data_IF_754438811400
#
_entry.id   IF_754438811400
#
_cell.length_a   1.000
_cell.length_b   1.000
_cell.length_c   1.000
_cell.angle_alpha   90.00
_cell.angle_beta   90.00
_cell.angle_gamma   90.00
#
_symmetry.space_group_name_H-M   'P 1'
#
loop_
_entity.id
_entity.type
_entity.pdbx_description
1 polymer ?
#
# COMPACT_ATOMS: atom_id res chain seq x y z
N UNK A 1 -9.66 -9.38 5.00
CA UNK A 1 -8.01 -9.49 5.66
C UNK A 1 -7.84 -8.41 6.46
N UNK A 2 -7.63 -8.21 7.80
CA UNK A 2 -7.35 -6.31 8.28
C UNK A 2 -5.93 -6.53 8.48
N UNK A 3 -5.42 -5.01 8.46
CA UNK A 3 -3.62 -4.92 8.86
C UNK A 3 -3.28 -5.38 9.84
N UNK A 4 -4.55 -5.24 10.68
CA UNK A 4 -4.29 -6.19 12.39
C UNK A 4 -3.47 -7.60 12.36
N UNK A 5 -4.39 -8.26 11.41
CA UNK A 5 -4.73 -9.81 11.44
C UNK A 5 -2.75 -10.50 10.80
N UNK A 6 -2.61 -9.25 9.53
CA UNK A 6 -1.69 -9.72 9.01
C UNK A 6 -0.36 -9.40 9.99
N UNK A 7 -0.80 -8.31 10.21
CA UNK A 7 0.86 -7.74 11.25
C UNK A 7 1.29 -8.95 12.45
N UNK A 8 -0.24 -9.13 13.23
CA UNK A 8 0.02 -10.54 13.78
C UNK A 8 0.43 -11.95 13.22
N UNK A 9 0.04 -12.22 12.28
CA UNK A 9 0.88 -13.17 11.96
C UNK A 9 2.24 -13.53 11.07
N UNK A 10 2.71 -11.74 10.70
CA UNK A 10 4.10 -11.70 9.93
C UNK A 10 4.77 -10.99 11.31
N UNK A 11 4.68 -11.27 12.31
CA UNK A 11 5.33 -9.90 13.29
C UNK A 11 7.36 -10.29 12.89
N UNK A 12 7.48 -11.45 12.58
CA UNK A 12 9.05 -11.56 12.79
C UNK A 12 9.74 -11.10 11.09
N UNK A 13 8.79 -10.75 10.48
CA UNK A 13 9.34 -10.46 8.95
C UNK A 13 9.10 -8.38 8.39
N UNK A 14 9.76 -8.60 7.82
CA UNK A 14 9.64 -6.57 7.33
C UNK A 14 8.47 -6.80 6.32
N UNK A 15 7.42 -5.87 6.64
CA UNK A 15 6.30 -5.64 5.79
C UNK A 15 6.30 -4.35 4.35
N UNK A 16 5.84 -4.99 3.41
CA UNK A 16 5.80 -4.21 1.97
C UNK A 16 4.62 -3.72 1.88
N UNK A 17 3.80 -2.64 1.69
CA UNK A 17 2.19 -2.45 1.70
C UNK A 17 2.23 -1.69 -0.13
N UNK A 18 1.97 -2.09 -0.89
CA UNK A 18 1.43 -1.38 -2.02
C UNK A 18 0.24 -1.18 -2.29
N UNK A 19 -0.05 0.73 -2.37
CA UNK A 19 -1.58 1.00 -2.41
C UNK A 19 -1.30 2.57 -3.42
N UNK A 20 -2.30 2.60 -3.53
CA UNK A 20 -2.75 4.06 -4.03
C UNK A 20 -2.16 4.89 -3.42
N UNK A 21 -1.03 5.89 -3.65
CA UNK A 21 -1.12 7.42 -2.89
C UNK A 21 -2.10 8.15 -2.55
N UNK A 22 -3.28 8.26 -3.55
CA UNK A 22 -4.24 8.92 -3.48
C UNK A 22 -5.42 8.28 -2.10
N UNK A 23 -5.14 7.32 -1.52
CA UNK A 23 -5.85 6.53 -0.62
C UNK A 23 -5.22 7.07 0.99
N UNK A 24 -5.78 8.45 0.94
CA UNK A 24 -4.97 8.43 2.73
C UNK A 24 -5.40 8.18 3.65
N UNK A 25 -6.85 7.61 3.81
CA UNK A 25 -7.62 6.91 5.00
C UNK A 25 -6.48 5.44 5.00
N UNK A 26 -6.28 4.64 4.09
CA UNK A 26 -5.73 3.25 3.82
C UNK A 26 -3.90 3.75 4.14
N UNK A 27 -3.70 4.89 4.04
CA UNK A 27 -2.43 5.59 4.90
C UNK A 27 -2.22 5.40 6.18
N UNK A 28 -3.72 5.85 6.50
CA UNK A 28 -3.34 6.21 7.89
C UNK A 28 -4.01 4.87 8.87
N UNK A 29 -4.89 3.89 8.63
CA UNK A 29 -4.81 2.85 8.71
C UNK A 29 -3.28 1.93 8.94
N UNK A 30 -2.63 1.79 8.00
CA UNK A 30 -1.23 0.87 7.44
C UNK A 30 -0.57 1.95 9.00
N UNK A 31 -0.24 3.13 9.08
CA UNK A 31 0.58 3.85 9.75
C UNK A 31 0.19 3.37 11.63
N UNK A 32 -1.27 3.60 11.75
CA UNK A 32 -1.81 3.40 13.00
C UNK A 32 -1.69 1.78 13.50
N UNK A 33 -1.47 0.42 12.41
CA UNK A 33 -1.47 -0.26 13.11
C UNK A 33 0.32 -0.78 12.71
N UNK A 34 0.97 0.12 11.79
CA UNK A 34 2.59 -0.10 11.91
C UNK A 34 2.83 0.64 14.04
N UNK A 35 2.43 1.63 14.16
CA UNK A 35 2.37 1.84 15.70
C UNK A 35 2.08 0.94 16.66
N UNK A 36 0.94 0.38 16.60
CA UNK A 36 0.29 -0.48 17.01
C UNK A 36 1.75 -2.04 17.62
N UNK A 37 2.04 -2.31 16.45
CA UNK A 37 3.37 -2.92 16.31
C UNK A 37 4.63 -2.59 16.66
N UNK A 38 4.45 -1.57 17.59
CA UNK A 38 6.26 -0.72 17.41
C UNK A 38 6.87 -0.92 16.12
N UNK A 39 6.73 -0.40 15.00
CA UNK A 39 7.65 -0.51 13.72
C UNK A 39 7.57 0.95 13.41
N UNK A 40 8.49 1.23 12.64
CA UNK A 40 8.93 2.44 12.00
C UNK A 40 8.33 2.47 10.27
N UNK A 41 8.02 3.07 10.25
CA UNK A 41 7.32 3.19 8.56
C UNK A 41 8.09 4.15 7.97
N UNK A 42 8.61 3.78 6.95
CA UNK A 42 8.92 3.91 5.73
C UNK A 42 8.28 4.71 4.54
N UNK A 43 7.68 5.72 3.76
CA UNK A 43 7.50 5.63 2.50
C UNK A 43 8.37 5.81 1.79
N UNK A 44 8.01 5.36 0.78
CA UNK A 44 8.83 5.12 -0.57
C UNK A 44 8.19 5.05 -1.66
N UNK A 45 8.23 6.11 -3.11
CA UNK A 45 7.59 6.16 -4.51
C UNK A 45 7.09 7.74 -4.18
N UNK A 46 7.89 8.85 -5.01
CA UNK A 46 7.19 10.25 -5.24
C UNK A 46 5.96 10.98 -5.19
N UNK A 47 5.18 9.99 -5.67
CA UNK A 47 3.81 10.22 -5.13
C UNK A 47 3.42 10.30 -4.02
N UNK A 48 3.97 9.21 -3.61
CA UNK A 48 3.16 8.65 -2.04
C UNK A 48 3.67 9.54 -0.81
N UNK A 49 5.18 10.02 -1.01
CA UNK A 49 6.21 11.27 0.17
C UNK A 49 5.28 12.18 -0.27
N UNK A 50 4.65 12.82 -1.39
CA UNK A 50 4.22 14.11 -1.36
C UNK A 50 2.62 14.08 -1.09
N UNK A 51 1.87 12.99 -1.53
CA UNK A 51 0.76 12.81 -0.58
C UNK A 51 0.22 12.94 0.94
N UNK A 52 1.49 12.02 1.78
CA UNK A 52 1.59 12.13 2.86
C UNK A 52 2.00 13.58 3.34
N UNK A 53 3.15 14.00 3.36
CA UNK A 53 3.49 15.26 3.51
C UNK A 53 2.12 15.74 3.25
N UNK A 54 1.60 16.80 1.85
CA UNK A 54 0.14 17.58 2.15
C UNK A 54 -0.93 17.22 3.14
N UNK A 55 -1.34 15.66 3.38
CA UNK A 55 -2.10 15.21 4.35
C UNK A 55 -2.03 15.49 5.41
N UNK A 56 -0.53 15.71 6.04
CA UNK A 56 -0.10 16.08 7.49
C UNK A 56 -0.24 17.52 7.18
N UNK A 57 -0.24 18.58 6.43
CA UNK A 57 0.07 19.89 6.32
C UNK A 57 -1.54 20.62 6.74
N UNK A 58 -2.21 19.80 5.54
CA UNK A 58 -3.79 19.77 5.88
C UNK A 58 -4.42 18.75 7.14
N UNK A 59 -3.70 18.27 7.89
CA UNK A 59 -4.40 17.37 8.94
C UNK A 59 -5.21 16.70 8.77
N UNK A 60 -5.06 16.05 7.51
CA UNK A 60 -5.72 14.66 7.17
C UNK A 60 -5.35 13.36 7.67
N UNK A 61 -3.98 13.50 7.37
CA UNK A 61 -2.87 12.39 8.19
C UNK A 61 -2.54 12.61 9.68
N UNK A 62 -2.56 11.69 10.74
CA UNK A 62 -2.25 12.02 11.85
C UNK A 62 -0.81 10.78 11.93
N UNK A 63 0.25 11.70 12.18
CA UNK A 63 1.65 10.62 11.99
C UNK A 63 2.08 10.69 13.78
N UNK A 64 2.37 9.57 14.78
CA UNK A 64 2.82 10.07 15.83
C UNK A 64 4.30 10.77 15.40
N UNK A 65 4.46 10.42 16.89
CA UNK A 65 6.48 11.19 16.30
C UNK A 65 7.50 9.77 16.65
N UNK A 66 8.01 10.21 15.98
CA UNK A 66 9.33 9.03 15.48
C UNK A 66 8.76 7.87 14.71
N UNK A 67 7.50 8.00 14.27
CA UNK A 67 6.98 6.47 13.28
C UNK A 67 7.32 6.94 11.72
N UNK A 68 7.23 8.34 11.68
CA UNK A 68 8.23 7.70 9.95
C UNK A 68 9.86 8.19 10.26
N UNK A 69 10.14 7.70 9.38
CA UNK A 69 11.85 7.53 9.22
C UNK A 69 12.09 7.72 7.69
N UNK A 70 13.20 8.37 7.41
CA UNK A 70 13.98 8.41 6.04
C UNK A 70 14.43 6.85 5.73
N UNK A 71 14.15 6.98 4.36
CA UNK A 71 14.68 5.34 3.79
C UNK A 71 15.86 5.57 3.99
N UNK A 72 17.06 6.14 3.93
CA UNK A 72 18.39 5.82 4.56
C UNK A 72 18.63 5.49 6.22
N UNK A 73 17.85 5.98 6.85
CA UNK A 73 17.32 4.86 7.73
C UNK A 73 17.12 3.50 8.43
N UNK A 74 16.61 2.84 7.42
CA UNK A 74 16.19 1.54 7.25
C UNK A 74 17.10 0.94 7.84
N UNK A 75 18.12 0.87 7.58
CA UNK A 75 18.93 0.00 7.77
C UNK A 75 20.07 -0.35 9.00
N UNK A 76 19.22 0.86 10.00
CA UNK A 76 19.35 1.37 11.46
C UNK A 76 18.32 0.25 12.40
N UNK A 77 17.12 -0.10 11.74
CA UNK A 77 16.25 -1.27 12.24
C UNK A 77 16.44 -2.44 11.67
N UNK A 78 15.92 -3.56 12.46
CA UNK A 78 15.58 -4.92 12.16
C UNK A 78 14.20 -4.73 11.45
N UNK A 79 14.55 -5.96 10.11
CA UNK A 79 13.59 -5.67 9.31
C UNK A 79 11.99 -6.35 9.72
N UNK A 80 11.68 -6.70 11.18
CA UNK A 80 10.66 -6.70 11.76
C UNK A 80 10.38 -5.85 12.27
N UNK A 81 11.02 -4.77 12.77
CA UNK A 81 10.78 -3.50 13.05
C UNK A 81 10.09 -2.49 12.00
N UNK A 82 10.13 -2.94 11.03
CA UNK A 82 9.95 -2.16 9.97
C UNK A 82 8.73 -2.12 9.12
N UNK A 83 8.15 -1.06 8.30
CA UNK A 83 6.64 -1.14 7.53
C UNK A 83 7.66 0.09 6.15
N UNK A 84 7.49 -0.99 5.12
CA UNK A 84 7.45 0.07 3.73
C UNK A 84 6.05 0.89 3.23
N UNK A 85 5.35 1.83 3.16
CA UNK A 85 4.34 2.02 2.44
C UNK A 85 5.26 2.83 0.91
N UNK A 86 4.40 1.74 -0.15
CA UNK A 86 5.04 2.17 -1.45
C UNK A 86 4.06 2.42 -2.75
N UNK A 87 4.14 2.73 -4.01
CA UNK A 87 3.26 2.71 -4.86
C UNK A 87 3.84 1.35 -5.82
N UNK A 88 2.77 1.14 -6.41
CA UNK A 88 2.84 0.16 -7.55
C UNK A 88 2.42 -0.94 -7.45
N UNK A 89 1.11 -1.06 -7.12
CA UNK A 89 0.11 -1.64 -6.60
C UNK A 89 -1.07 -2.32 -8.21
N UNK A 90 -0.49 -1.16 -9.11
CA UNK A 90 -0.53 -1.27 -10.63
C UNK A 90 -0.08 -2.07 -11.51
N UNK A 91 1.60 -2.66 -11.37
CA UNK A 91 2.18 -2.95 -11.80
C UNK A 91 3.39 -2.10 -12.13
N UNK A 92 2.78 -0.64 -12.16
CA UNK A 92 3.39 0.23 -13.08
C UNK A 92 5.07 -0.01 -13.13
N UNK A 93 5.85 -0.19 -14.18
CA UNK A 93 6.86 -0.38 -14.66
C UNK A 93 7.70 0.89 -13.66
N UNK A 94 7.42 1.75 -13.71
CA UNK A 94 8.44 3.01 -13.13
C UNK A 94 7.71 2.77 -11.36
N UNK A 95 6.95 2.67 -10.77
CA UNK A 95 6.89 2.44 -9.64
C UNK A 95 7.75 1.86 -8.87
N UNK A 96 7.72 2.28 -7.92
CA UNK A 96 8.88 1.89 -6.21
C UNK A 96 8.87 0.03 -6.29
N UNK A 97 7.67 -0.46 -6.08
CA UNK A 97 7.86 -1.99 -5.77
C UNK A 97 8.13 -2.49 -6.84
N UNK A 98 7.89 -2.05 -8.37
CA UNK A 98 8.02 -2.65 -9.50
C UNK A 98 9.66 -2.27 -9.67
N UNK A 99 10.06 -1.36 -9.46
CA UNK A 99 11.43 -1.31 -9.32
C UNK A 99 11.97 -1.89 -8.34
N UNK A 100 11.59 -2.46 -6.89
CA UNK A 100 11.95 -3.36 -5.87
C UNK A 100 12.21 -4.78 -6.55
N UNK A 101 10.79 -5.03 -6.77
CA UNK A 101 10.84 -5.99 -7.87
C UNK A 101 12.29 -6.47 -9.13
N UNK A 102 12.17 -6.11 -9.77
CA UNK A 102 13.17 -5.92 -10.73
C UNK A 102 15.16 -5.44 -10.18
N UNK A 103 14.85 -5.34 -9.29
CA UNK A 103 16.52 -4.94 -8.47
C UNK A 103 16.55 -3.68 -9.29
N UNK A 104 16.36 -2.87 -9.56
CA UNK A 104 16.66 -1.52 -9.68
C UNK A 104 16.18 -0.19 -9.14
N UNK A 105 16.00 -0.62 -7.96
CA UNK A 105 15.88 -0.08 -6.72
C UNK A 105 16.83 0.21 -5.86
N UNK A 106 17.39 1.98 -5.76
CA UNK A 106 18.66 2.38 -5.29
C UNK A 106 18.89 2.02 -4.09
N UNK A 107 17.80 1.79 -3.25
CA UNK A 107 17.90 1.78 -1.33
C UNK A 107 17.59 0.57 -0.98
N UNK A 108 16.59 -0.16 -1.54
CA UNK A 108 15.36 -1.42 -1.00
C UNK A 108 15.91 -2.60 -2.21
N UNK A 109 16.20 -3.40 -1.28
CA UNK A 109 16.39 -4.56 -1.76
C UNK A 109 15.45 -5.71 -0.93
N UNK A 110 14.50 -6.69 -2.14
CA UNK A 110 13.46 -7.33 -1.60
C UNK A 110 14.74 -8.56 -0.91
N UNK A 111 13.97 -8.72 0.05
CA UNK A 111 14.96 -10.38 1.23
C UNK A 111 13.89 -11.55 0.71
N UNK A 112 14.05 -12.70 0.72
CA UNK A 112 13.81 -13.36 1.49
C UNK A 112 12.84 -13.78 2.79
N UNK A 113 11.64 -14.12 2.55
CA UNK A 113 10.96 -13.40 3.85
C UNK A 113 10.03 -12.37 3.75
N UNK A 114 10.49 -11.53 3.40
CA UNK A 114 9.66 -9.94 2.99
C UNK A 114 8.38 -10.48 3.09
N UNK A 115 7.55 -9.56 3.33
CA UNK A 115 5.77 -9.93 3.53
C UNK A 115 5.31 -8.90 2.78
N UNK A 116 4.93 -8.85 1.70
CA UNK A 116 4.36 -7.75 0.01
C UNK A 116 3.08 -7.72 0.21
N UNK A 117 2.31 -6.84 0.80
CA UNK A 117 0.90 -7.00 0.52
C UNK A 117 0.68 -5.86 -0.74
N UNK A 118 -0.56 -6.39 -1.59
CA UNK A 118 -1.12 -5.76 -2.44
C UNK A 118 -2.22 -5.17 -1.91
N UNK A 119 -2.31 -4.07 -1.54
CA UNK A 119 -3.60 -2.71 -0.78
C UNK A 119 -4.77 -2.70 -1.68
N UNK A 120 -4.92 -3.25 -3.20
CA UNK A 120 -5.63 -2.64 -3.99
C UNK A 120 -5.32 -3.75 -5.19
N UNK A 121 -6.93 -3.78 -6.01
CA UNK A 121 -7.14 -4.96 -6.50
C UNK A 121 -6.84 -4.58 -8.26
N UNK A 122 -6.41 -5.16 -9.07
CA UNK A 122 -5.90 -4.56 -10.51
C UNK A 122 -6.79 -3.65 -11.59
N UNK A 123 -6.73 -2.80 -11.56
CA UNK A 123 -7.54 -2.09 -12.92
C UNK A 123 -7.74 -3.01 -13.89
N UNK A 124 -8.76 -3.34 -14.56
CA UNK A 124 -9.18 -3.65 -15.64
C UNK A 124 -7.85 -3.68 -16.86
N UNK A 125 -7.35 -4.19 -17.02
CA UNK A 125 -6.01 -4.03 -18.17
C UNK A 125 -4.57 -4.27 -17.35
N UNK A 126 -4.36 -4.21 -15.93
CA UNK A 126 -3.41 -3.88 -15.43
C UNK A 126 -3.06 -5.42 -14.91
N UNK A 127 -3.53 -6.40 -15.04
CA UNK A 127 -3.64 -7.99 -14.58
C UNK A 127 -2.10 -8.48 -14.72
N UNK A 128 -1.96 -8.39 -15.89
CA UNK A 128 -0.54 -8.81 -16.79
C UNK A 128 0.65 -8.45 -16.18
N UNK A 129 0.43 -6.81 -15.46
CA UNK A 129 1.64 -5.97 -15.22
C UNK A 129 2.12 -6.61 -13.94
N UNK A 130 0.54 -6.71 -13.25
CA UNK A 130 0.62 -7.22 -11.65
C UNK A 130 0.79 -7.99 -11.19
N UNK A 131 0.93 -9.38 -12.20
CA UNK A 131 0.99 -10.76 -12.08
C UNK A 131 2.96 -10.49 -12.37
N UNK A 132 3.25 -9.95 -13.44
CA UNK A 132 4.39 -10.13 -13.51
C UNK A 132 5.62 -9.99 -12.21
N UNK A 133 5.00 -8.46 -11.41
CA UNK A 133 5.59 -7.98 -9.93
C UNK A 133 5.61 -9.56 -9.07
N UNK A 134 4.35 -9.61 -9.02
CA UNK A 134 3.88 -10.66 -7.89
C UNK A 134 4.77 -11.87 -8.38
N UNK A 135 5.42 -12.61 -9.54
CA UNK A 135 6.07 -13.38 -9.96
C UNK A 135 7.74 -13.32 -9.65
N UNK A 136 7.84 -12.12 -10.29
CA UNK A 136 9.21 -11.67 -9.54
C UNK A 136 9.42 -11.46 -8.09
N UNK A 137 8.46 -11.11 -7.26
CA UNK A 137 9.07 -10.82 -5.71
C UNK A 137 8.76 -12.59 -5.13
N UNK A 138 8.22 -13.30 -6.06
CA UNK A 138 7.98 -14.80 -5.01
C UNK A 138 9.07 -15.44 -5.59
N UNK A 139 9.67 -14.86 -6.82
CA UNK A 139 10.87 -15.48 -7.16
C UNK A 139 12.10 -15.68 -6.03
N UNK A 140 11.71 -14.18 -5.66
CA UNK A 140 13.14 -13.65 -4.87
C UNK A 140 12.95 -14.26 -3.07
N UNK A 141 11.61 -14.95 -2.80
CA UNK A 141 11.27 -15.78 -1.26
C UNK A 141 10.28 -14.76 -1.05
N UNK A 142 9.88 -13.90 -1.19
CA UNK A 142 9.04 -13.18 -0.72
C UNK A 142 7.50 -13.90 -0.51
N UNK A 143 6.99 -13.58 0.44
CA UNK A 143 5.60 -13.96 0.81
C UNK A 143 4.60 -12.95 0.42
N UNK A 144 3.92 -13.07 -0.96
CA UNK A 144 3.40 -12.08 -1.02
C UNK A 144 1.71 -12.27 -1.01
N UNK A 145 0.99 -11.59 -0.50
CA UNK A 145 -0.22 -11.11 0.01
C UNK A 145 -0.93 -10.49 -0.80
N UNK A 146 -2.07 -11.26 -1.93
CA UNK A 146 -3.05 -10.28 -2.92
C UNK A 146 -4.05 -10.57 -2.47
N UNK A 147 -4.85 -9.95 -1.57
CA UNK A 147 -5.84 -9.96 -1.03
C UNK A 147 -6.89 -8.55 -1.49
N UNK A 148 -8.24 -9.10 -0.88
CA UNK A 148 -9.57 -8.08 -1.59
C UNK A 148 -9.46 -6.99 -0.16
N UNK A 149 -8.36 -6.72 0.40
CA UNK A 149 -8.39 -5.32 1.34
C UNK A 149 -8.68 -4.28 0.74
N UNK A 150 -9.44 -4.35 -0.05
CA UNK A 150 -9.93 -2.57 -1.41
C UNK A 150 -10.98 -2.50 -1.00
N UNK A 151 -11.80 -1.77 0.27
CA UNK A 151 -12.95 -1.03 0.59
C UNK A 151 -13.03 0.34 -0.48
N UNK A 152 -13.68 -0.32 -2.09
CA UNK A 152 -14.31 0.45 -2.90
C UNK A 152 -14.81 2.14 -2.45
N UNK A 153 -13.97 2.71 -3.29
CA UNK A 153 -14.39 4.81 -2.89
C UNK A 153 -15.71 4.44 -4.21
N UNK A 154 -15.94 3.61 -4.99
CA UNK A 154 -17.65 3.56 -5.38
C UNK A 154 -18.29 3.13 -5.00
N UNK A 155 -19.64 3.68 -5.48
CA UNK A 155 -21.06 3.53 -4.64
C UNK A 155 -21.07 1.83 -4.70
N UNK A 156 -21.92 1.52 -3.83
CA UNK A 156 -22.57 0.48 -4.08
C UNK A 156 -23.99 0.31 -4.35
N UNK A 157 -24.43 -1.13 -4.72
CA UNK A 157 -25.33 -0.84 -5.40
C UNK A 157 -27.04 -0.27 -4.88
N UNK A 158 -26.97 0.00 -3.77
CA UNK A 158 -27.89 1.12 -2.80
C UNK A 158 -27.92 2.10 -2.78
N UNK A 159 -26.78 2.61 -3.29
CA UNK A 159 -26.44 4.04 -2.66
C UNK A 159 -26.43 4.78 -4.01
N UNK A 160 -26.55 3.67 -5.10
CA UNK A 160 -26.61 4.76 -6.35
C UNK A 160 -28.27 4.06 -7.26
N UNK A 161 -28.75 3.15 -6.00
CA UNK A 161 -30.35 3.73 -6.37
C UNK A 161 -30.84 4.20 -5.59
N UNK A 162 -30.27 5.00 -4.84
CA UNK A 162 -30.31 6.31 -4.26
C UNK A 162 -30.23 7.30 -4.52
N UNK A 163 -29.28 7.57 -5.59
CA UNK A 163 -28.54 8.59 -6.66
C UNK A 163 -29.50 8.58 -7.70
N UNK A 164 -30.24 7.49 -8.05
CA UNK A 164 -30.92 7.66 -9.43
C UNK A 164 -32.23 8.16 -8.72
N UNK A 165 -33.14 7.55 -7.89
CA UNK A 165 -33.85 7.60 -7.18
C UNK A 165 -34.06 9.41 -6.52
N UNK A 166 -33.06 10.06 -6.56
CA UNK A 166 -32.96 11.63 -5.82
C UNK A 166 -32.84 12.50 -7.53
N UNK A 167 -32.05 12.14 -8.14
CA UNK A 167 -31.55 12.96 -9.21
C UNK A 167 -32.97 12.31 -10.28
N UNK A 168 -33.65 11.50 -10.04
CA UNK A 168 -34.34 10.96 -11.55
C UNK A 168 -33.82 11.27 -12.75
N UNK A 169 -32.56 10.95 -13.33
CA UNK A 169 -31.99 11.15 -14.07
C UNK A 169 -32.67 10.50 -15.53
N UNK A 170 -32.74 11.61 -16.68
CA UNK A 170 -33.71 10.74 -18.12
C UNK A 170 -32.95 9.62 -18.98
N UNK A 171 -31.28 9.47 -18.06
CA UNK A 171 -30.66 8.54 -19.01
C UNK A 171 -29.52 8.52 -17.76
N UNK A 172 -28.97 7.13 -18.42
CA UNK A 172 -27.83 6.52 -16.87
C UNK A 172 -26.93 5.88 -17.60
N UNK A 173 -25.84 5.87 -17.86
CA UNK A 173 -24.48 5.20 -18.58
C UNK A 173 -23.70 4.65 -17.26
N UNK A 174 -24.12 3.40 -16.91
CA UNK A 174 -23.58 2.22 -16.05
C UNK A 174 -22.03 2.45 -16.06
#
# INVERSE_FOLDING_TARGET
ITFDHVFAEHKDTRIIIATFASNVDRVQQIINTACKYDRKVVVEGRSMVNIIQVAQELGYLNVPDKTLIEIDQLKNYPPEKTVLITTGSQGESMAALSRMAADVHKKVTIMPGDTIIFSSNPIPGNEKSVSKVINELTAKGANVIFQDAHVSGHACQEELKLIYSLVKPKYAIP
#
